data_IF_825336193034
#
_entry.id   IF_825336193034
#
_cell.length_a   1.000
_cell.length_b   1.000
_cell.length_c   1.000
_cell.angle_alpha   90.00
_cell.angle_beta   90.00
_cell.angle_gamma   90.00
#
_symmetry.space_group_name_H-M   'P 1'
#
loop_
_entity.id
_entity.type
_entity.pdbx_description
1 polymer ?
#
# COMPACT_ATOMS: atom_id res chain seq x y z
N UNK A 1 28.82 3.92 3.79
CA UNK A 1 28.01 4.30 4.43
C UNK A 1 27.02 2.78 4.41
N UNK A 2 26.93 2.02 5.76
CA UNK A 2 27.33 0.88 6.28
C UNK A 2 25.26 0.88 6.77
N UNK A 3 24.53 0.17 6.62
CA UNK A 3 23.25 0.16 7.14
C UNK A 3 22.12 -1.44 6.49
N UNK A 4 21.37 -1.51 7.26
CA UNK A 4 20.17 -2.51 7.14
C UNK A 4 18.57 -2.37 6.62
N UNK A 5 18.24 -2.43 6.06
CA UNK A 5 17.30 -2.48 5.26
C UNK A 5 15.71 -3.23 6.06
N UNK A 6 14.83 -3.33 6.27
CA UNK A 6 14.14 -3.53 6.78
C UNK A 6 12.29 -3.48 5.84
N UNK A 7 11.73 -4.68 4.97
CA UNK A 7 10.90 -4.45 4.59
C UNK A 7 10.34 -5.52 3.75
N UNK A 8 8.98 -5.40 2.95
CA UNK A 8 8.24 -6.89 3.63
C UNK A 8 7.68 -6.99 1.61
N UNK A 9 6.99 -6.10 1.38
CA UNK A 9 5.78 -5.81 0.09
C UNK A 9 6.35 -5.11 -0.86
N UNK A 10 5.83 -5.17 -1.60
CA UNK A 10 6.17 -4.18 -3.97
C UNK A 10 6.32 -3.11 -3.62
N UNK A 11 5.83 -2.03 -1.95
CA UNK A 11 6.70 -0.83 -1.93
C UNK A 11 8.21 -0.93 -1.65
N UNK A 12 8.40 -2.17 -0.75
CA UNK A 12 9.79 -1.55 -0.37
C UNK A 12 10.52 -2.74 -1.02
N UNK A 13 10.25 -3.28 -2.06
CA UNK A 13 10.91 -3.65 -2.53
C UNK A 13 11.25 -2.65 -4.03
N UNK A 14 10.25 -2.09 -4.20
CA UNK A 14 10.42 0.00 -5.23
C UNK A 14 12.11 0.27 -4.72
N UNK A 15 11.35 0.66 -3.51
CA UNK A 15 12.54 1.06 -2.19
C UNK A 15 14.22 0.96 -2.48
N UNK A 16 14.11 -0.63 -2.31
CA UNK A 16 15.53 -1.28 -2.46
C UNK A 16 16.01 -1.24 -3.63
N UNK A 17 15.40 -1.26 -4.59
CA UNK A 17 15.75 -1.44 -5.84
C UNK A 17 15.89 -0.14 -6.46
N UNK A 18 15.61 0.81 -6.42
CA UNK A 18 15.92 2.35 -6.40
C UNK A 18 17.25 2.67 -5.58
N UNK A 19 17.49 2.59 -4.20
CA UNK A 19 18.32 2.69 -3.77
C UNK A 19 19.43 1.90 -4.43
N UNK A 20 19.35 0.55 -4.43
CA UNK A 20 20.38 -0.14 -5.16
C UNK A 20 21.16 0.53 -6.30
N UNK A 21 19.95 1.16 -7.34
CA UNK A 21 20.28 1.70 -9.07
C UNK A 21 21.12 3.17 -8.09
N UNK A 22 20.96 3.81 -7.40
CA UNK A 22 21.47 5.09 -6.91
C UNK A 22 23.25 4.54 -6.14
N UNK A 23 23.43 3.70 -5.86
CA UNK A 23 24.42 3.20 -5.19
C UNK A 23 24.33 3.03 -3.49
N UNK A 24 23.17 3.13 -3.24
CA UNK A 24 22.96 2.29 -1.86
C UNK A 24 22.81 0.92 -1.82
N UNK A 25 23.32 0.81 -1.19
CA UNK A 25 23.52 -1.13 -1.12
C UNK A 25 23.34 -1.13 0.76
N UNK A 26 21.92 -2.11 1.05
CA UNK A 26 22.65 -2.32 2.13
C UNK A 26 23.64 -3.62 2.51
N UNK A 27 24.22 -3.92 3.70
CA UNK A 27 24.61 -5.17 4.39
C UNK A 27 24.24 -6.10 4.46
N UNK A 28 22.70 -6.12 5.28
CA UNK A 28 21.80 -6.87 5.27
C UNK A 28 20.37 -6.64 5.30
N UNK A 29 19.66 -7.19 4.52
CA UNK A 29 18.09 -6.91 4.27
C UNK A 29 17.63 -8.33 5.02
N UNK A 30 16.42 -7.29 6.27
CA UNK A 30 15.66 -8.29 6.87
C UNK A 30 14.06 -8.33 6.62
N UNK A 31 13.61 -9.21 5.88
CA UNK A 31 12.52 -9.83 5.56
C UNK A 31 11.22 -10.29 6.13
N UNK A 32 10.60 -10.70 6.20
CA UNK A 32 9.44 -11.17 7.22
C UNK A 32 9.94 -12.59 7.10
N UNK A 33 9.62 -13.44 8.20
CA UNK A 33 9.50 -14.91 8.30
C UNK A 33 9.07 -15.51 7.38
N UNK A 34 9.63 -16.86 6.58
CA UNK A 34 8.69 -17.55 5.38
C UNK A 34 8.31 -18.36 5.94
N UNK A 35 7.00 -18.39 5.46
CA UNK A 35 5.70 -19.49 6.44
C UNK A 35 5.40 -20.21 4.97
N UNK A 36 5.18 -21.49 5.37
CA UNK A 36 4.92 -22.65 4.73
C UNK A 36 3.57 -22.53 3.70
N UNK A 37 3.50 -22.61 2.46
CA UNK A 37 2.71 -22.45 1.04
C UNK A 37 1.24 -23.96 1.52
N UNK A 38 -0.16 -23.46 1.80
CA UNK A 38 -0.40 -24.29 2.48
C UNK A 38 -0.75 -25.41 2.00
N UNK A 39 -0.46 -26.19 0.71
CA UNK A 39 -0.46 -27.76 0.71
C UNK A 39 0.93 -28.68 -0.20
N UNK A 40 2.22 -27.88 -0.17
CA UNK A 40 3.48 -27.94 -1.00
C UNK A 40 4.86 -27.81 -0.06
N UNK A 41 4.50 -27.40 1.60
CA UNK A 41 5.30 -27.15 2.60
C UNK A 41 6.69 -26.24 1.59
N UNK A 42 6.47 -25.99 0.23
CA UNK A 42 7.03 -24.83 -0.32
C UNK A 42 7.52 -23.45 0.65
N UNK A 43 8.19 -22.75 0.90
CA UNK A 43 8.21 -21.13 1.91
C UNK A 43 8.15 -20.31 0.99
N UNK A 44 7.12 -19.76 1.20
CA UNK A 44 7.27 -18.76 0.42
C UNK A 44 8.52 -17.24 0.57
N UNK A 45 8.90 -16.95 -0.34
CA UNK A 45 10.10 -16.16 -0.02
C UNK A 45 9.26 -14.34 -0.34
N UNK A 46 9.75 -13.45 0.26
CA UNK A 46 8.72 -11.80 -0.20
C UNK A 46 9.57 -11.51 -1.02
N UNK A 47 9.00 -10.56 -1.97
CA UNK A 47 10.10 -10.03 -3.03
C UNK A 47 10.87 -9.16 -2.72
N UNK A 48 11.21 -8.57 -1.62
CA UNK A 48 12.14 -7.88 -0.92
C UNK A 48 13.32 -8.86 -0.67
N UNK A 49 13.36 -10.14 -0.21
CA UNK A 49 13.98 -11.22 -0.05
C UNK A 49 14.46 -11.73 -1.62
N UNK A 50 13.86 -11.96 -2.50
CA UNK A 50 13.71 -12.42 -4.08
C UNK A 50 14.95 -11.25 -4.54
N UNK A 51 14.58 -9.89 -4.34
CA UNK A 51 15.23 -9.00 -4.83
C UNK A 51 17.11 -8.60 -4.07
N UNK A 52 16.95 -9.08 -2.66
CA UNK A 52 18.05 -8.96 -1.95
C UNK A 52 19.04 -10.24 -2.39
N UNK A 53 18.21 -11.32 -2.61
CA UNK A 53 19.48 -12.90 -3.25
C UNK A 53 19.68 -12.68 -4.70
N UNK A 54 18.87 -11.90 -5.30
CA UNK A 54 19.62 -11.52 -6.64
C UNK A 54 20.52 -10.67 -6.36
N UNK A 55 20.86 -9.96 -5.93
CA UNK A 55 21.63 -8.31 -5.89
C UNK A 55 22.69 -9.10 -4.98
N UNK A 56 22.71 -10.09 -4.67
CA UNK A 56 23.97 -10.93 -3.50
C UNK A 56 24.01 -9.78 -2.28
N UNK A 57 23.00 -9.87 -1.85
CA UNK A 57 23.06 -9.13 -0.56
C UNK A 57 22.61 -9.79 0.73
N UNK A 58 23.48 -9.84 1.83
CA UNK A 58 22.69 -11.44 3.28
C UNK A 58 21.15 -10.74 3.50
N UNK A 59 20.48 -12.00 3.93
CA UNK A 59 19.31 -11.67 4.31
C UNK A 59 18.86 -12.84 5.16
N UNK A 60 18.25 -12.20 6.37
CA UNK A 60 17.79 -12.63 7.51
C UNK A 60 16.15 -12.55 7.81
N UNK A 61 15.29 -13.38 8.12
CA UNK A 61 14.60 -13.36 7.46
C UNK A 61 13.57 -14.24 9.21
N UNK A 62 13.77 -13.03 10.63
CA UNK A 62 13.62 -13.83 12.18
C UNK A 62 12.18 -13.84 12.49
N UNK A 63 12.03 -15.43 13.02
CA UNK A 63 10.60 -15.39 13.75
C UNK A 63 11.02 -13.43 14.61
N UNK A 64 11.67 -13.86 15.91
CA UNK A 64 11.18 -12.93 16.68
C UNK A 64 12.41 -11.79 16.32
N UNK A 65 12.41 -10.51 16.38
CA UNK A 65 13.22 -9.23 16.42
C UNK A 65 14.20 -8.90 17.81
N UNK A 66 13.73 -10.14 18.90
CA UNK A 66 14.49 -10.09 20.11
C UNK A 66 15.42 -11.06 20.04
N UNK A 67 15.20 -11.72 19.57
CA UNK A 67 16.00 -13.39 19.42
C UNK A 67 17.32 -12.89 19.34
N UNK A 68 18.18 -13.41 20.61
CA UNK A 68 19.55 -13.06 20.75
C UNK A 68 20.58 -13.10 19.91
N UNK A 69 20.06 -14.41 19.11
CA UNK A 69 21.35 -14.82 17.67
C UNK A 69 20.92 -13.70 16.66
N UNK A 70 19.65 -13.27 16.58
CA UNK A 70 19.48 -11.97 15.36
C UNK A 70 20.17 -10.46 15.78
N UNK A 71 19.95 -10.19 17.33
CA UNK A 71 20.52 -9.31 17.38
C UNK A 71 21.90 -9.26 17.49
N UNK A 72 22.85 -10.29 17.77
CA UNK A 72 24.07 -10.26 17.50
C UNK A 72 24.75 -10.06 16.05
N UNK A 73 23.99 -10.60 15.06
CA UNK A 73 23.84 -10.47 13.68
C UNK A 73 24.29 -9.28 13.66
N UNK A 74 22.97 -8.28 13.73
CA UNK A 74 23.10 -7.12 13.94
C UNK A 74 24.07 -6.18 14.09
N UNK A 75 24.70 -6.47 15.63
CA UNK A 75 25.39 -5.90 15.85
C UNK A 75 26.90 -6.60 15.84
N UNK A 76 27.42 -7.05 14.99
CA UNK A 76 28.21 -7.47 14.15
C UNK A 76 28.86 -7.06 13.42
N UNK A 77 27.79 -6.78 12.31
CA UNK A 77 27.60 -5.76 10.76
C UNK A 77 28.28 -4.44 11.12
N UNK A 78 28.09 -3.54 12.60
CA UNK A 78 28.71 -2.34 12.59
C UNK A 78 28.37 -1.64 11.76
N UNK A 79 27.27 -1.40 11.77
CA UNK A 79 25.89 -0.17 10.76
C UNK A 79 25.80 0.89 11.27
N UNK A 80 26.14 2.12 10.90
CA UNK A 80 25.11 3.31 11.24
C UNK A 80 24.09 3.58 11.83
N UNK A 81 22.95 3.02 10.57
CA UNK A 81 21.25 3.50 10.65
C UNK A 81 20.79 1.99 10.22
N UNK A 82 19.66 1.77 10.28
CA UNK A 82 18.39 1.25 9.86
C UNK A 82 17.35 1.89 9.18
N UNK A 83 17.31 1.17 7.77
CA UNK A 83 16.06 1.73 6.87
C UNK A 83 15.42 1.14 6.86
N UNK A 84 13.88 1.35 7.53
CA UNK A 84 12.82 0.42 7.39
C UNK A 84 11.73 1.02 5.89
N UNK A 85 10.97 0.30 5.25
CA UNK A 85 9.84 0.67 4.50
C UNK A 85 8.75 -0.20 4.67
N UNK A 86 7.54 -0.10 4.68
CA UNK A 86 6.41 -0.88 4.75
C UNK A 86 6.80 -2.52 5.57
N UNK A 87 7.32 -2.66 6.14
CA UNK A 87 8.11 -3.98 7.15
C UNK A 87 6.85 -4.96 8.13
N UNK A 88 5.57 -4.28 8.41
CA UNK A 88 4.68 -4.82 8.89
C UNK A 88 4.84 -5.56 10.18
N UNK A 89 6.24 -5.48 11.09
CA UNK A 89 5.91 -6.06 12.48
C UNK A 89 6.41 -4.41 13.71
N UNK A 90 6.51 -4.79 14.77
CA UNK A 90 6.79 -3.97 15.09
C UNK A 90 7.94 -4.06 15.54
N UNK A 91 8.59 -3.28 15.75
CA UNK A 91 10.14 -3.02 15.53
C UNK A 91 10.50 -2.32 17.61
N UNK A 92 11.14 -3.45 18.07
CA UNK A 92 11.43 -4.04 19.68
C UNK A 92 12.50 -2.45 19.78
N UNK A 93 12.08 -1.55 21.31
CA UNK A 93 12.84 -0.73 21.72
C UNK A 93 14.00 -1.38 21.72
N UNK A 94 14.97 -2.42 21.73
CA UNK A 94 15.90 -3.20 22.01
C UNK A 94 16.98 -2.60 21.08
N UNK A 95 16.13 -3.15 19.81
CA UNK A 95 16.74 -2.88 18.34
C UNK A 95 16.62 -1.81 17.91
N UNK A 96 15.67 -0.46 18.32
CA UNK A 96 15.45 1.05 17.88
C UNK A 96 16.75 1.35 18.45
N UNK A 97 17.40 1.08 19.42
CA UNK A 97 18.53 1.37 20.16
C UNK A 97 19.60 1.40 19.95
N UNK A 98 20.02 0.01 18.51
CA UNK A 98 21.38 -0.22 18.58
C UNK A 98 21.70 0.01 17.56
N UNK A 99 21.32 1.18 16.95
CA UNK A 99 22.05 2.15 15.89
C UNK A 99 22.36 3.46 16.26
N UNK A 100 23.83 3.80 16.09
CA UNK A 100 24.06 4.96 16.49
C UNK A 100 23.75 6.90 15.75
N UNK A 101 23.25 5.94 14.53
CA UNK A 101 22.29 7.37 13.89
C UNK A 101 20.97 7.00 13.68
N UNK A 102 20.48 5.92 14.55
CA UNK A 102 18.75 5.75 14.44
C UNK A 102 18.43 4.70 13.27
N UNK A 103 16.97 4.65 13.94
CA UNK A 103 16.24 3.53 13.03
C UNK A 103 14.91 4.82 11.93
N UNK A 104 15.54 4.39 10.91
CA UNK A 104 14.96 6.05 10.08
C UNK A 104 14.01 4.40 9.15
N UNK A 105 12.59 5.34 9.42
CA UNK A 105 11.39 5.06 8.46
C UNK A 105 11.08 5.71 7.04
N UNK A 106 10.85 5.35 6.08
CA UNK A 106 10.43 5.79 5.14
C UNK A 106 8.85 5.65 4.89
N UNK A 107 8.27 6.62 5.40
CA UNK A 107 6.23 6.37 5.05
C UNK A 107 5.79 7.28 4.00
N UNK A 108 4.94 6.51 3.51
CA UNK A 108 4.05 6.96 2.49
C UNK A 108 3.08 8.01 2.30
N UNK A 109 3.42 8.97 3.18
CA UNK A 109 2.34 9.84 3.58
C UNK A 109 3.34 11.30 3.83
N UNK A 110 2.53 12.83 4.16
CA UNK A 110 2.92 13.66 4.06
C UNK A 110 2.53 13.78 6.16
N UNK A 111 3.71 13.07 6.70
CA UNK A 111 3.19 13.11 8.31
C UNK A 111 2.92 14.94 8.91
N UNK A 112 2.34 14.49 9.95
CA UNK A 112 1.97 13.97 10.82
C UNK A 112 0.21 13.25 10.24
N UNK A 113 0.19 13.79 8.77
CA UNK A 113 -0.82 12.99 8.59
C UNK A 113 -1.04 11.50 8.21
N UNK A 114 -2.35 10.44 8.13
CA UNK A 114 -2.11 9.34 7.68
C UNK A 114 -1.15 8.43 8.34
N UNK A 115 -0.51 8.53 9.68
CA UNK A 115 0.40 7.44 10.42
C UNK A 115 -0.50 6.54 10.42
N UNK A 116 0.06 4.77 10.29
CA UNK A 116 -0.30 3.83 10.20
C UNK A 116 -0.14 2.70 9.35
N UNK A 117 -0.72 1.77 9.09
CA UNK A 117 -1.14 1.05 8.25
C UNK A 117 -0.83 0.99 6.53
N UNK A 118 -1.76 1.93 6.38
CA UNK A 118 -2.46 2.22 4.80
C UNK A 118 -2.22 3.49 4.05
N UNK A 119 -1.01 4.37 4.57
CA UNK A 119 -1.49 5.92 4.03
C UNK A 119 -1.98 6.14 2.94
N UNK A 120 -0.95 4.78 1.92
CA UNK A 120 -1.37 4.73 0.50
C UNK A 120 -3.13 4.90 -0.01
N UNK A 121 -3.76 3.63 0.46
CA UNK A 121 -5.01 3.10 0.10
C UNK A 121 -5.58 4.55 1.29
N UNK A 122 -5.37 5.17 2.39
CA UNK A 122 -6.08 6.01 2.58
C UNK A 122 -6.31 7.66 2.04
N UNK A 123 -5.20 7.96 1.29
CA UNK A 123 -5.23 8.83 0.51
C UNK A 123 -6.06 8.97 -0.79
N UNK A 124 -6.33 7.65 -1.32
CA UNK A 124 -7.17 7.27 -2.31
C UNK A 124 -8.54 7.77 -1.72
N UNK A 125 -8.74 6.74 -0.62
CA UNK A 125 -10.16 6.74 -0.10
C UNK A 125 -10.76 7.76 0.18
N UNK A 126 -10.03 9.05 0.91
CA UNK A 126 -10.09 10.13 1.75
C UNK A 126 -9.99 11.47 0.52
N UNK A 127 -9.50 11.14 -0.81
CA UNK A 127 -9.01 11.67 -1.86
C UNK A 127 -8.61 13.07 -1.40
N UNK A 128 -7.31 12.77 -0.54
CA UNK A 128 -6.67 13.54 -0.10
C UNK A 128 -5.71 15.15 -1.25
N UNK A 129 -6.10 15.90 -0.59
CA UNK A 129 -5.71 17.11 -1.45
C UNK A 129 -4.10 17.19 -2.19
N UNK A 130 -3.49 16.91 -1.37
CA UNK A 130 -1.86 16.52 -1.01
C UNK A 130 -1.46 14.78 -0.98
N UNK A 131 -0.56 14.38 -0.90
CA UNK A 131 0.21 13.31 -0.72
C UNK A 131 2.15 13.42 -1.12
N UNK A 132 2.46 12.81 -0.21
CA UNK A 132 4.06 12.53 -0.86
C UNK A 132 4.32 11.61 0.83
N UNK A 133 6.08 11.65 0.94
CA UNK A 133 6.98 11.09 1.41
C UNK A 133 7.72 11.33 2.55
N UNK A 134 7.79 11.05 3.92
CA UNK A 134 8.44 11.28 5.16
C UNK A 134 9.41 10.73 5.06
N UNK A 135 11.00 10.99 5.17
CA UNK A 135 12.19 10.19 6.24
C UNK A 135 11.72 10.67 7.76
N UNK A 136 11.49 9.95 8.65
CA UNK A 136 11.96 9.87 9.94
C UNK A 136 12.49 9.04 11.06
N UNK A 137 13.02 9.37 11.85
CA UNK A 137 13.45 8.60 12.72
C UNK A 137 12.33 7.79 13.58
N UNK A 138 12.53 6.68 13.85
CA UNK A 138 11.45 5.97 14.54
C UNK A 138 11.55 6.04 16.24
N UNK A 139 10.79 6.07 17.08
CA UNK A 139 10.52 5.87 18.69
C UNK A 139 9.40 4.65 18.50
N UNK A 140 8.98 4.64 19.73
CA UNK A 140 8.61 3.49 20.26
C UNK A 140 6.48 3.97 19.37
N UNK A 141 6.33 4.86 19.29
CA UNK A 141 5.00 5.03 19.15
C UNK A 141 4.88 4.70 17.28
N UNK A 142 3.55 4.62 16.77
CA UNK A 142 3.12 4.37 15.73
C UNK A 142 3.63 5.51 14.98
N UNK A 143 4.50 5.51 14.02
CA UNK A 143 4.96 6.61 13.02
C UNK A 143 5.20 8.23 13.73
N UNK A 144 5.82 8.29 14.98
CA UNK A 144 5.21 9.46 15.51
C UNK A 144 6.72 10.58 15.64
N UNK A 145 7.88 9.78 15.60
CA UNK A 145 8.86 10.22 15.60
C UNK A 145 9.19 11.65 14.62
N UNK A 146 10.66 12.08 14.95
CA UNK A 146 10.98 13.44 14.24
C UNK A 146 11.10 13.32 12.93
N UNK A 147 11.14 14.21 11.98
CA UNK A 147 11.07 14.52 10.17
C UNK A 147 12.05 14.66 10.47
N UNK A 148 12.71 13.88 9.49
CA UNK A 148 14.44 14.27 8.69
C UNK A 148 14.11 14.87 7.46
N UNK A 149 13.41 14.51 6.57
CA UNK A 149 13.09 14.91 5.16
C UNK A 149 11.50 14.83 4.97
N UNK A 150 10.51 15.84 4.33
CA UNK A 150 9.48 15.51 3.17
C UNK A 150 9.80 16.33 2.21
N UNK A 151 8.47 15.18 1.06
CA UNK A 151 8.45 15.39 -0.66
C UNK A 151 6.93 15.22 -0.72
N UNK A 152 6.69 16.23 -1.18
CA UNK A 152 5.21 16.30 -1.85
C UNK A 152 5.44 15.46 -3.36
N UNK A 153 4.63 14.76 -3.48
CA UNK A 153 4.46 14.05 -4.78
C UNK A 153 3.37 14.71 -5.83
N UNK A 154 3.66 14.92 -6.87
CA UNK A 154 2.40 15.76 -7.78
C UNK A 154 1.30 14.31 -8.55
N UNK A 155 0.68 14.64 -8.00
CA UNK A 155 -0.52 12.94 -8.75
C UNK A 155 -1.62 13.99 -8.43
N UNK A 156 -2.24 13.71 -9.29
CA UNK A 156 -4.03 13.51 -9.17
C UNK A 156 -4.51 12.50 -8.48
N UNK A 157 -4.93 12.58 -7.31
CA UNK A 157 -5.03 12.09 -5.89
C UNK A 157 -7.07 11.39 -6.65
N UNK A 158 -7.99 12.24 -7.61
CA UNK A 158 -8.91 12.14 -8.13
C UNK A 158 -8.82 10.67 -9.29
N UNK A 159 -7.44 10.21 -10.02
CA UNK A 159 -7.59 9.90 -10.96
C UNK A 159 -6.85 8.44 -10.56
N UNK A 160 -5.80 8.76 -9.68
CA UNK A 160 -4.75 8.07 -9.46
C UNK A 160 -5.40 6.25 -8.68
N UNK A 161 -4.47 5.75 -9.21
CA UNK A 161 -5.08 4.23 -8.50
C UNK A 161 -3.66 3.80 -7.88
N UNK A 162 -3.74 2.76 -6.62
CA UNK A 162 -2.96 2.10 -5.84
C UNK A 162 -1.61 1.90 -6.46
N UNK A 163 -1.23 1.53 -7.55
CA UNK A 163 0.14 0.89 -7.62
C UNK A 163 0.30 2.32 -8.94
N UNK A 164 -0.17 2.93 -9.33
CA UNK A 164 0.20 4.22 -9.80
C UNK A 164 0.92 5.09 -8.76
N UNK A 165 0.06 5.53 -7.55
CA UNK A 165 0.56 5.96 -6.30
C UNK A 165 1.53 5.57 -6.01
N UNK A 166 1.80 4.28 -5.33
CA UNK A 166 3.20 3.44 -5.11
C UNK A 166 3.88 3.86 -5.37
N UNK A 167 3.83 3.75 -6.94
CA UNK A 167 4.92 4.02 -7.51
C UNK A 167 5.53 5.07 -7.64
N UNK A 168 4.98 6.36 -7.78
CA UNK A 168 5.38 7.62 -7.80
C UNK A 168 5.74 8.04 -6.49
N UNK A 169 5.10 7.78 -5.16
CA UNK A 169 6.02 7.35 -3.83
C UNK A 169 7.15 6.98 -3.39
N UNK A 170 7.45 5.85 -4.45
CA UNK A 170 8.91 4.92 -4.50
C UNK A 170 9.81 5.59 -4.72
N UNK A 171 9.39 6.23 -5.83
CA UNK A 171 10.77 7.48 -6.36
C UNK A 171 10.80 8.58 -5.93
N UNK A 172 9.89 9.15 -5.46
CA UNK A 172 9.58 10.08 -4.44
C UNK A 172 10.59 10.03 -3.09
N UNK A 173 10.74 8.70 -2.67
CA UNK A 173 10.74 8.49 -1.56
C UNK A 173 12.42 8.26 -1.77
N UNK A 174 12.95 7.60 -2.32
CA UNK A 174 14.17 6.98 -2.97
C UNK A 174 15.08 8.56 -3.07
N UNK A 175 14.32 9.42 -4.11
CA UNK A 175 15.35 10.69 -4.65
C UNK A 175 15.35 11.22 -2.75
N UNK A 176 14.29 11.02 -1.79
CA UNK A 176 14.55 12.02 -0.68
C UNK A 176 15.42 11.53 -0.05
N UNK A 177 15.48 10.18 -0.16
CA UNK A 177 16.73 9.27 0.81
C UNK A 177 18.21 10.01 0.45
N UNK A 178 18.10 9.81 -1.02
CA UNK A 178 19.69 10.24 -1.57
C UNK A 178 19.54 11.91 -1.42
N UNK A 179 18.44 12.74 -1.48
CA UNK A 179 18.89 13.92 -1.35
C UNK A 179 19.46 14.85 0.16
N UNK A 180 18.88 13.66 1.32
CA UNK A 180 18.90 14.18 2.55
C UNK A 180 20.08 13.11 3.64
N UNK A 181 20.17 11.79 3.31
CA UNK A 181 20.40 10.60 4.13
C UNK A 181 21.97 11.33 4.61
N UNK A 182 22.88 11.36 3.64
CA UNK A 182 24.31 11.97 3.58
C UNK A 182 24.53 13.11 4.80
N UNK A 183 23.77 14.22 4.49
CA UNK A 183 23.29 15.48 5.17
C UNK A 183 22.87 14.76 6.44
N UNK A 184 21.68 14.00 7.00
CA UNK A 184 21.41 14.01 8.04
C UNK A 184 22.76 12.95 9.01
N UNK A 185 23.45 11.93 8.28
CA UNK A 185 24.08 11.55 9.11
C UNK A 185 25.78 12.16 9.57
N UNK A 186 26.10 13.25 8.54
CA UNK A 186 26.54 14.03 9.03
C UNK A 186 26.40 15.51 10.48
N UNK A 187 25.17 15.41 10.46
CA UNK A 187 24.51 16.37 11.61
C UNK A 187 24.25 17.68 10.76
N UNK A 188 24.29 17.70 9.34
CA UNK A 188 23.72 18.55 8.83
C UNK A 188 21.86 19.02 9.04
N UNK A 189 21.53 18.18 9.25
CA UNK A 189 19.75 18.00 9.08
C UNK A 189 19.65 17.59 10.47
N UNK A 190 18.76 18.60 11.11
CA UNK A 190 18.39 18.45 12.64
C UNK A 190 17.17 17.64 12.29
N UNK A 191 16.64 16.74 12.92
CA UNK A 191 15.67 15.92 12.72
C UNK A 191 13.99 16.83 13.83
N UNK A 192 12.95 17.15 12.84
CA UNK A 192 11.96 18.10 13.71
C UNK A 192 11.01 17.22 14.14
N UNK A 193 10.52 17.24 15.40
CA UNK A 193 9.33 16.57 16.15
C UNK A 193 7.69 17.43 15.23
N UNK A 194 7.39 15.99 15.08
CA UNK A 194 5.76 16.27 14.42
C UNK A 194 4.68 17.21 15.67
N UNK A 195 3.86 17.85 14.76
CA UNK A 195 2.62 18.53 15.02
C UNK A 195 1.59 17.30 15.45
N UNK A 196 1.30 16.98 16.95
CA UNK A 196 0.65 15.75 17.23
C UNK A 196 -0.45 16.40 16.86
N UNK A 197 -1.20 17.51 17.54
CA UNK A 197 -2.46 17.79 17.12
C UNK A 197 -3.02 17.86 15.61
N UNK A 198 -2.02 17.67 14.70
CA UNK A 198 -2.26 17.52 13.40
C UNK A 198 -2.45 16.56 12.95
N UNK A 199 -1.90 15.32 13.93
CA UNK A 199 -2.22 13.82 13.23
C UNK A 199 -3.30 13.40 13.03
N UNK A 200 -3.64 12.43 11.76
CA UNK A 200 -4.23 11.43 11.32
C UNK A 200 -3.71 10.09 11.24
N UNK A 201 -5.00 9.45 11.43
CA UNK A 201 -3.82 8.03 11.29
C UNK A 201 -5.00 7.25 10.23
N UNK A 202 -4.38 6.23 10.22
CA UNK A 202 -4.85 5.19 8.78
C UNK A 202 -4.91 4.16 9.69
N UNK A 203 -5.97 2.87 9.50
CA UNK A 203 -6.23 1.46 9.84
C UNK A 203 -6.04 0.96 9.25
N UNK A 204 -5.61 -0.95 9.59
CA UNK A 204 -5.28 -1.72 8.68
C UNK A 204 -6.93 -2.31 8.12
N UNK A 205 -6.97 -2.35 6.33
CA UNK A 205 -8.17 -2.69 5.70
C UNK A 205 -8.19 -4.28 6.49
N UNK A 206 -9.14 -4.28 6.73
CA UNK A 206 -10.62 -5.15 6.64
C UNK A 206 -11.16 -6.27 6.01
N UNK A 207 -11.80 -7.07 5.67
CA UNK A 207 -12.82 -8.09 5.06
C UNK A 207 -13.92 -6.69 4.73
N UNK A 208 -14.35 -6.70 5.90
CA UNK A 208 -15.51 -4.91 5.90
C UNK A 208 -15.23 -4.61 4.95
N UNK A 209 -13.92 -3.80 4.85
CA UNK A 209 -13.59 -2.59 3.84
C UNK A 209 -13.65 -3.05 2.32
N UNK A 210 -13.29 -4.54 2.12
CA UNK A 210 -13.16 -4.91 1.07
C UNK A 210 -14.63 -5.23 0.14
N UNK A 211 -15.74 -5.16 1.37
CA UNK A 211 -16.89 -5.16 0.31
C UNK A 211 -17.16 -3.83 -0.17
N UNK A 212 -17.98 -3.67 -1.38
CA UNK A 212 -18.83 -2.37 -2.22
C UNK A 212 -19.95 -2.53 -1.56
N UNK A 213 -20.38 -0.80 -0.95
CA UNK A 213 -21.70 -0.68 -0.44
C UNK A 213 -22.15 0.11 -1.56
N UNK A 214 -23.24 -0.78 -2.19
CA UNK A 214 -23.88 0.01 -3.64
C UNK A 214 -24.73 1.00 -3.29
N UNK A 215 -25.14 1.30 -2.05
CA UNK A 215 -25.69 2.43 -1.52
C UNK A 215 -25.08 3.64 -1.47
N UNK A 216 -23.61 3.97 -1.23
CA UNK A 216 -22.96 4.70 -1.13
C UNK A 216 -23.08 5.80 -2.57
N UNK A 217 -21.98 6.80 -2.97
CA UNK A 217 -22.11 7.86 -3.98
C UNK A 217 -20.89 6.78 -4.69
N UNK A 218 -21.58 7.13 -6.19
CA UNK A 218 -20.40 6.27 -7.19
C UNK A 218 -19.07 7.04 -7.23
N UNK A 219 -18.85 8.07 -6.96
CA UNK A 219 -17.07 8.57 -6.26
C UNK A 219 -16.87 7.63 -5.63
N UNK A 220 -17.31 7.51 -4.12
CA UNK A 220 -16.83 7.12 -2.93
C UNK A 220 -16.49 5.38 -3.42
N UNK A 221 -17.36 4.73 -4.27
CA UNK A 221 -17.09 3.78 -5.04
C UNK A 221 -15.53 3.21 -5.89
N UNK A 222 -15.86 4.64 -6.69
CA UNK A 222 -15.09 4.17 -7.68
C UNK A 222 -13.05 4.64 -6.89
N UNK A 223 -13.42 5.84 -5.41
CA UNK A 223 -12.12 5.49 -4.95
C UNK A 223 -11.95 4.47 -4.26
N UNK A 224 -13.05 3.45 -3.49
CA UNK A 224 -12.81 2.12 -2.77
C UNK A 224 -11.93 0.98 -4.02
N UNK A 225 -12.62 1.23 -4.90
CA UNK A 225 -12.19 0.19 -6.38
C UNK A 225 -10.66 0.37 -6.59
N UNK A 226 -10.45 1.83 -6.68
CA UNK A 226 -8.77 2.51 -7.15
C UNK A 226 -7.99 1.88 -5.72
N UNK A 227 -8.44 2.22 -5.04
CA UNK A 227 -7.51 2.10 -3.72
C UNK A 227 -7.00 0.92 -3.02
N UNK A 228 -7.82 -0.10 -3.28
CA UNK A 228 -7.88 -1.35 -2.84
C UNK A 228 -7.16 -2.51 -3.86
N UNK A 229 -7.17 -2.08 -5.10
CA UNK A 229 -7.23 -3.27 -6.41
C UNK A 229 -5.66 -3.30 -6.46
N UNK A 230 -4.73 -3.77 -6.70
CA UNK A 230 -5.46 -5.33 -6.95
C UNK A 230 -5.54 -6.34 -5.69
N UNK A 231 -5.26 -5.47 -4.35
CA UNK A 231 -4.45 -6.40 -3.37
C UNK A 231 -4.53 -6.00 -2.30
N UNK A 232 -6.06 -5.91 -1.04
CA UNK A 232 -6.47 -6.82 -1.07
C UNK A 232 -7.85 -7.33 -2.09
N UNK A 233 -8.12 -6.56 -2.95
CA UNK A 233 -9.40 -5.98 -3.73
C UNK A 233 -10.72 -6.00 -3.50
N UNK A 234 -11.69 -5.60 -4.17
CA UNK A 234 -12.51 -4.81 -3.66
C UNK A 234 -14.03 -6.00 -4.03
N UNK A 235 -14.93 -6.54 -3.79
CA UNK A 235 -15.83 -7.54 -3.93
C UNK A 235 -17.73 -6.71 -3.41
N UNK A 236 -18.24 -7.41 -4.40
CA UNK A 236 -19.88 -7.77 -4.00
C UNK A 236 -20.40 -9.45 -4.29
N UNK A 237 -21.55 -9.29 -3.99
CA UNK A 237 -22.49 -10.78 -3.94
C UNK A 237 -22.93 -10.89 -5.08
N UNK A 238 -23.08 -11.47 -5.90
CA UNK A 238 -23.85 -12.07 -7.16
C UNK A 238 -24.66 -13.45 -6.70
N UNK A 239 -25.91 -13.56 -6.58
CA UNK A 239 -26.53 -15.17 -5.86
C UNK A 239 -25.95 -15.74 -4.64
N UNK A 240 -25.43 -14.83 -3.93
CA UNK A 240 -24.42 -15.53 -2.35
C UNK A 240 -23.04 -15.53 -3.29
N UNK A 241 -22.69 -15.55 -4.32
CA UNK A 241 -21.02 -15.97 -5.03
C UNK A 241 -20.44 -14.47 -4.56
N UNK A 242 -18.87 -14.44 -4.62
CA UNK A 242 -18.41 -13.64 -4.65
C UNK A 242 -17.75 -13.11 -5.95
N UNK A 243 -17.96 -11.39 -6.29
CA UNK A 243 -17.59 -11.29 -7.40
C UNK A 243 -17.29 -10.28 -7.66
N UNK A 244 -15.66 -9.58 -7.37
CA UNK A 244 -14.48 -9.25 -7.33
C UNK A 244 -14.93 -8.00 -8.52
N UNK A 245 -14.80 -6.77 -8.31
CA UNK A 245 -14.70 -5.86 -9.31
C UNK A 245 -13.28 -5.01 -9.57
N UNK A 246 -12.94 -4.94 -10.75
CA UNK A 246 -11.15 -4.80 -10.53
C UNK A 246 -11.02 -3.50 -11.17
N UNK A 247 -11.94 -3.33 -12.13
CA UNK A 247 -11.87 -1.66 -12.77
C UNK A 247 -12.82 -1.29 -13.49
N UNK A 248 -13.30 0.13 -13.36
CA UNK A 248 -14.36 0.48 -14.19
C UNK A 248 -14.40 2.31 -13.67
N UNK A 249 -15.63 3.00 -14.00
CA UNK A 249 -15.38 4.24 -13.78
C UNK A 249 -16.97 4.84 -13.20
N UNK A 250 -16.98 5.79 -12.37
CA UNK A 250 -18.45 6.48 -12.12
C UNK A 250 -18.43 7.38 -13.32
N UNK A 251 -19.98 7.34 -13.42
CA UNK A 251 -20.52 8.57 -14.34
C UNK A 251 -21.73 8.85 -13.59
N UNK A 252 -22.20 10.25 -13.98
CA UNK A 252 -23.25 11.30 -13.71
C UNK A 252 -23.79 10.97 -14.92
N UNK A 253 -24.80 10.54 -15.60
CA UNK A 253 -25.22 10.99 -16.54
C UNK A 253 -27.04 11.83 -16.27
N UNK A 254 -27.11 13.17 -16.14
CA UNK A 254 -28.48 13.96 -15.50
C UNK A 254 -29.54 13.29 -16.23
N UNK A 255 -28.89 13.17 -17.57
CA UNK A 255 -30.57 12.45 -18.45
C UNK A 255 -30.83 10.84 -18.51
N UNK A 256 -30.36 10.30 -17.72
CA UNK A 256 -30.82 8.75 -17.50
C UNK A 256 -31.57 9.34 -16.57
N UNK A 257 -32.57 9.07 -16.27
CA UNK A 257 -33.75 9.11 -15.57
C UNK A 257 -34.33 7.11 -15.31
N UNK A 258 -33.37 6.58 -14.82
CA UNK A 258 -33.60 5.33 -14.11
C UNK A 258 -34.08 5.46 -12.87
N UNK A 259 -35.37 4.31 -12.88
CA UNK A 259 -35.84 4.07 -11.64
C UNK A 259 -35.26 2.98 -11.34
N UNK A 260 -33.78 2.85 -10.76
CA UNK A 260 -33.54 1.83 -10.14
C UNK A 260 -32.90 1.91 -9.04
N UNK A 261 -32.71 0.17 -7.98
CA UNK A 261 -32.38 0.29 -6.71
C UNK A 261 -30.64 0.37 -6.54
N UNK A 262 -30.44 0.57 -5.58
CA UNK A 262 -28.39 0.89 -5.19
C UNK A 262 -28.36 -0.88 -5.39
N UNK A 263 -27.14 -0.70 -6.34
CA UNK A 263 -27.02 -2.38 -6.34
C UNK A 263 -27.37 -3.04 -7.70
N UNK A 264 -28.18 -2.88 -8.51
CA UNK A 264 -29.23 -3.18 -9.58
C UNK A 264 -28.43 -2.97 -10.78
N UNK A 265 -27.90 -4.04 -11.59
CA UNK A 265 -27.16 -4.22 -12.72
C UNK A 265 -28.10 -3.56 -13.74
N UNK A 266 -27.50 -3.35 -14.62
CA UNK A 266 -28.27 -2.58 -15.83
C UNK A 266 -27.39 -2.66 -17.09
N UNK A 267 -27.74 -2.51 -18.27
CA UNK A 267 -26.58 -2.29 -19.51
C UNK A 267 -27.14 -0.87 -19.95
N UNK A 268 -25.56 -0.28 -19.79
CA UNK A 268 -25.34 1.33 -20.72
C UNK A 268 -24.59 1.18 -21.87
N UNK A 269 -24.63 1.25 -23.07
CA UNK A 269 -24.12 1.74 -23.96
C UNK A 269 -23.09 0.25 -24.58
N UNK A 270 -23.65 -1.00 -24.36
CA UNK A 270 -23.32 -1.79 -24.47
C UNK A 270 -22.09 -2.30 -22.85
N UNK A 271 -22.31 -1.80 -22.13
CA UNK A 271 -21.49 -2.05 -21.04
C UNK A 271 -22.50 -2.42 -19.89
N UNK A 272 -21.37 -3.36 -18.63
CA UNK A 272 -22.30 -3.35 -17.56
C UNK A 272 -22.43 -2.33 -16.73
N UNK A 273 -23.55 -2.01 -16.36
CA UNK A 273 -23.80 -0.83 -15.55
C UNK A 273 -24.27 -0.65 -14.09
N UNK A 274 -23.69 -0.58 -13.09
CA UNK A 274 -24.55 -0.56 -11.74
C UNK A 274 -25.48 0.73 -11.22
N UNK A 275 -26.17 0.85 -10.67
CA UNK A 275 -27.11 1.73 -9.61
C UNK A 275 -26.38 1.88 -8.40
N UNK A 276 -25.59 3.17 -7.89
CA UNK A 276 -25.00 3.33 -7.07
C UNK A 276 -26.01 4.55 -5.87
N UNK A 277 -25.88 4.59 -4.74
CA UNK A 277 -26.76 5.59 -4.18
C UNK A 277 -27.02 6.44 -4.55
N UNK A 278 -25.76 7.41 -5.09
CA UNK A 278 -25.73 8.60 -6.07
C UNK A 278 -25.00 8.28 -7.22
N UNK A 279 -25.34 8.12 -9.00
CA UNK A 279 -24.87 8.18 -10.01
C UNK A 279 -25.05 6.48 -10.08
N UNK A 280 -23.87 6.52 -10.86
CA UNK A 280 -23.87 5.09 -11.35
C UNK A 280 -22.17 4.56 -11.79
N UNK A 281 -22.15 3.60 -11.86
CA UNK A 281 -20.92 2.63 -12.43
C UNK A 281 -20.41 1.47 -13.19
N UNK A 282 -20.21 2.41 -13.91
CA UNK A 282 -19.70 1.48 -15.09
C UNK A 282 -18.68 0.71 -14.98
N UNK A 283 -18.74 -1.09 -15.24
CA UNK A 283 -17.81 -1.84 -14.56
C UNK A 283 -16.92 -2.22 -16.15
N UNK A 284 -16.04 -2.59 -15.90
CA UNK A 284 -14.98 -2.70 -17.43
C UNK A 284 -14.34 -4.27 -16.95
N UNK A 285 -14.06 -4.21 -15.93
CA UNK A 285 -13.54 -5.49 -15.59
C UNK A 285 -13.73 -6.50 -14.31
N UNK A 286 -14.06 -7.77 -14.34
CA UNK A 286 -14.77 -8.75 -13.18
C UNK A 286 -13.96 -9.95 -12.81
N UNK A 287 -13.96 -10.18 -11.65
CA UNK A 287 -13.33 -11.75 -11.25
C UNK A 287 -14.08 -12.42 -10.65
N UNK A 288 -15.31 -13.20 -11.62
CA UNK A 288 -16.27 -14.07 -10.63
C UNK A 288 -15.57 -15.13 -9.83
N UNK A 289 -15.87 -15.38 -9.02
CA UNK A 289 -15.74 -16.70 -8.00
C UNK A 289 -15.22 -18.01 -8.85
N UNK A 290 -13.76 -18.21 -8.92
CA UNK A 290 -13.41 -19.37 -9.26
C UNK A 290 -12.89 -19.23 -10.88
N UNK A 291 -13.24 -17.57 -11.38
CA UNK A 291 -12.50 -17.65 -12.64
C UNK A 291 -11.29 -16.50 -12.85
N UNK A 292 -10.74 -16.46 -14.15
CA UNK A 292 -9.89 -15.15 -14.30
C UNK A 292 -10.28 -14.18 -14.24
N UNK A 293 -10.13 -12.86 -14.47
CA UNK A 293 -10.14 -11.62 -14.83
C UNK A 293 -10.96 -11.94 -16.12
N UNK A 294 -12.03 -11.35 -16.44
CA UNK A 294 -12.38 -10.79 -17.59
C UNK A 294 -13.36 -9.79 -17.81
N UNK A 295 -13.29 -8.62 -19.05
CA UNK A 295 -14.38 -8.03 -19.14
C UNK A 295 -15.95 -7.65 -18.98
N UNK A 296 -16.01 -7.05 -18.26
CA UNK A 296 -17.56 -6.98 -17.52
C UNK A 296 -18.49 -7.09 -18.93
N UNK A 297 -18.06 -6.35 -20.04
CA UNK A 297 -19.04 -6.80 -21.44
C UNK A 297 -19.20 -7.85 -21.86
N UNK A 298 -18.00 -8.50 -22.16
CA UNK A 298 -17.74 -10.06 -22.26
C UNK A 298 -18.70 -11.18 -20.72
N UNK A 299 -18.33 -10.93 -20.15
CA UNK A 299 -19.29 -11.76 -19.36
C UNK A 299 -20.50 -11.36 -19.39
N UNK A 300 -21.22 -10.19 -19.62
CA UNK A 300 -22.82 -9.80 -19.84
C UNK A 300 -23.08 -10.40 -21.39
N UNK A 301 -22.83 -10.75 -22.05
CA UNK A 301 -23.37 -11.06 -23.38
C UNK A 301 -23.48 -12.40 -23.05
N UNK A 302 -22.58 -13.66 -22.39
CA UNK A 302 -22.91 -14.79 -22.09
C UNK A 302 -24.04 -15.29 -20.81
N UNK A 303 -24.43 -14.14 -20.28
CA UNK A 303 -24.88 -13.82 -18.94
C UNK A 303 -26.16 -12.83 -18.84
N UNK A 304 -27.21 -12.66 -19.79
CA UNK A 304 -28.01 -11.72 -19.89
C UNK A 304 -29.09 -11.65 -18.98
N UNK A 305 -29.47 -13.13 -18.22
CA UNK A 305 -29.91 -12.73 -16.72
C UNK A 305 -29.46 -12.16 -15.58
N UNK A 306 -28.30 -11.86 -15.68
CA UNK A 306 -27.76 -10.57 -14.68
C UNK A 306 -28.37 -9.34 -14.80
N UNK A 307 -29.19 -8.72 -15.54
CA UNK A 307 -29.81 -7.78 -15.39
C UNK A 307 -30.54 -7.49 -15.58
N UNK A 308 -31.19 -6.81 -14.00
CA UNK A 308 -32.38 -6.58 -13.16
C UNK A 308 -31.52 -6.86 -11.62
N UNK A 309 -31.14 -8.22 -11.74
CA UNK A 309 -30.21 -8.29 -10.49
C UNK A 309 -29.48 -7.15 -9.32
N UNK A 310 -29.23 -7.60 -8.50
CA UNK A 310 -28.80 -6.54 -7.78
C UNK A 310 -27.52 -7.26 -6.59
N UNK A 311 -26.26 -6.46 -6.67
CA UNK A 311 -25.74 -7.19 -5.95
C UNK A 311 -25.64 -6.70 -4.73
N UNK A 312 -25.11 -7.57 -3.96
CA UNK A 312 -25.47 -7.06 -2.19
C UNK A 312 -23.62 -7.19 -1.95
#
# INVERSE_FOLDING_TARGET
MNFIFFGSNNFSKMILEGLIQKGFKPLLVVAPERKPQSKNKKLLISVVEELALKENILVATPSNLNEESFLNQIKNLKTDFALLSAYGKIIPLTLLQMFPKGFLNLHPSLLPKLRGATPIQTAILNNEPETGVSLFLMDEKIDHGPIIAQKKVEVDISTVNFLELSQKLAEGGVNLIVENLEKYLKGEIVAIAQDDPQATYCHKITKEDEKINWSEDALAIDRKIRALNPNPGTYTLLNNKIFKIIKGNCFNDSDIRINKKPGEIFEYNQKMAVKCGKGFYLIEEIKPEGKKIIKASDFLKGNRGVIGRIFN
#
